data_IF_191451815582
#
_entry.id   IF_191451815582
#
_cell.length_a   1.000
_cell.length_b   1.000
_cell.length_c   1.000
_cell.angle_alpha   90.00
_cell.angle_beta   90.00
_cell.angle_gamma   90.00
#
_symmetry.space_group_name_H-M   'P 1'
#
loop_
_entity.id
_entity.type
_entity.pdbx_description
1 polymer ?
#
# COMPACT_ATOMS: atom_id res chain seq x y z
N UNK A 1 2.97 -36.92 -22.19
CA UNK A 1 2.20 -35.43 -21.75
C UNK A 1 2.78 -34.36 -22.29
N UNK A 2 1.62 -34.15 -22.84
CA UNK A 2 1.49 -32.60 -23.78
C UNK A 2 1.82 -31.22 -22.92
N UNK A 3 2.44 -30.39 -23.39
CA UNK A 3 2.65 -29.22 -22.61
C UNK A 3 1.29 -28.17 -22.51
N UNK A 4 0.22 -28.46 -22.99
CA UNK A 4 -0.93 -27.68 -23.23
C UNK A 4 -1.50 -27.38 -21.67
N UNK A 5 -1.13 -28.53 -20.94
CA UNK A 5 -1.64 -28.81 -19.44
C UNK A 5 -1.25 -27.35 -18.41
N UNK A 6 -0.40 -26.83 -18.90
CA UNK A 6 0.47 -25.72 -17.80
C UNK A 6 0.32 -24.47 -17.59
N UNK A 7 -0.69 -24.31 -18.29
CA UNK A 7 -1.84 -22.49 -18.54
C UNK A 7 -3.11 -22.73 -18.05
N UNK A 8 -4.01 -23.33 -17.22
CA UNK A 8 -5.10 -23.03 -16.72
C UNK A 8 -5.36 -22.54 -15.61
N UNK A 9 -3.86 -22.05 -14.63
CA UNK A 9 -4.26 -21.09 -13.63
C UNK A 9 -3.70 -19.68 -13.72
N UNK A 10 -4.01 -18.59 -13.40
CA UNK A 10 -4.13 -17.31 -13.62
C UNK A 10 -2.34 -17.20 -12.97
N UNK A 11 -1.42 -16.13 -13.27
CA UNK A 11 0.18 -15.97 -13.27
C UNK A 11 0.30 -14.51 -12.25
N UNK A 12 0.94 -14.93 -11.33
CA UNK A 12 1.43 -13.64 -10.85
C UNK A 12 2.48 -13.36 -11.48
N UNK A 13 2.43 -12.13 -12.71
CA UNK A 13 3.71 -11.75 -13.64
C UNK A 13 4.88 -11.26 -13.22
N UNK A 14 4.58 -9.69 -11.85
CA UNK A 14 5.48 -9.00 -11.79
C UNK A 14 4.87 -8.15 -10.21
N UNK A 15 5.90 -7.87 -9.45
CA UNK A 15 5.59 -7.33 -8.02
C UNK A 15 6.39 -5.96 -8.20
N UNK A 16 5.84 -4.67 -7.83
CA UNK A 16 6.85 -3.88 -7.22
C UNK A 16 6.21 -2.99 -5.91
N UNK A 17 6.90 -2.15 -5.43
CA UNK A 17 6.68 -1.79 -4.10
C UNK A 17 7.78 -0.35 -4.56
N UNK A 18 6.88 0.79 -3.61
CA UNK A 18 7.14 2.10 -3.37
C UNK A 18 6.84 2.75 -1.07
N UNK A 19 8.10 3.34 -0.97
CA UNK A 19 8.06 3.72 0.14
C UNK A 19 8.27 5.46 -0.17
N UNK A 20 7.43 5.82 1.22
CA UNK A 20 7.44 7.64 1.14
C UNK A 20 9.35 7.82 1.51
N UNK A 21 9.85 8.89 1.08
CA UNK A 21 10.91 9.43 0.88
C UNK A 21 11.67 9.75 2.29
N UNK A 22 10.95 9.59 3.57
CA UNK A 22 11.24 9.99 4.85
C UNK A 22 11.73 8.44 5.71
N UNK A 23 12.67 8.10 5.46
CA UNK A 23 12.89 7.04 6.34
C UNK A 23 13.89 7.46 7.90
N UNK A 24 13.60 7.04 8.65
CA UNK A 24 13.03 7.31 10.33
C UNK A 24 13.53 6.59 10.99
N UNK A 25 15.06 6.75 11.46
CA UNK A 25 15.52 4.78 12.55
C UNK A 25 14.68 5.04 13.73
N UNK A 26 14.36 3.53 13.77
CA UNK A 26 13.50 3.59 15.04
C UNK A 26 13.87 3.98 16.60
N UNK A 27 15.22 4.05 16.66
CA UNK A 27 15.07 5.01 18.05
C UNK A 27 14.95 6.47 17.78
N UNK A 28 14.94 7.61 16.93
CA UNK A 28 14.16 8.40 16.24
C UNK A 28 12.99 8.69 16.99
N UNK A 29 12.67 7.50 16.21
CA UNK A 29 10.65 7.46 16.80
C UNK A 29 10.69 7.16 18.12
N UNK A 30 11.26 6.26 18.50
CA UNK A 30 11.26 6.31 20.57
C UNK A 30 11.35 6.92 21.37
N UNK A 31 12.82 7.99 20.65
CA UNK A 31 12.94 9.36 21.52
C UNK A 31 11.67 10.07 21.42
N UNK A 32 11.29 10.21 19.77
CA UNK A 32 9.95 11.00 19.83
C UNK A 32 8.73 11.16 20.80
N UNK A 33 8.21 9.60 20.81
CA UNK A 33 7.18 9.18 21.61
C UNK A 33 7.51 9.20 23.14
N UNK A 34 8.47 8.57 23.30
CA UNK A 34 9.00 9.05 25.24
C UNK A 34 8.89 10.42 25.04
N UNK A 35 8.76 11.36 24.72
CA UNK A 35 8.68 12.74 24.83
C UNK A 35 7.09 12.99 25.24
N UNK A 36 6.47 12.59 24.08
CA UNK A 36 5.23 12.91 23.57
C UNK A 36 3.97 12.47 24.66
N UNK A 37 4.65 10.89 24.91
CA UNK A 37 4.49 9.95 25.77
C UNK A 37 4.18 10.67 27.57
N UNK A 38 5.01 11.86 27.41
CA UNK A 38 5.60 11.72 28.94
C UNK A 38 4.97 11.62 30.18
N UNK A 39 5.11 11.71 31.25
CA UNK A 39 3.61 11.68 32.61
C UNK A 39 2.90 10.74 32.05
N UNK A 40 2.71 10.14 30.95
CA UNK A 40 1.33 9.08 30.86
C UNK A 40 2.13 7.83 31.44
N UNK A 41 0.75 7.03 31.89
CA UNK A 41 1.36 5.50 31.62
C UNK A 41 2.17 4.75 30.54
N UNK A 42 1.75 4.81 29.50
CA UNK A 42 2.28 4.33 28.07
C UNK A 42 3.76 4.89 27.98
N UNK A 43 4.19 6.26 28.05
CA UNK A 43 4.87 6.73 28.38
C UNK A 43 6.24 5.81 29.28
N UNK A 44 5.89 5.17 29.81
CA UNK A 44 6.80 4.22 31.19
C UNK A 44 7.42 3.45 30.62
N UNK A 45 9.05 3.78 30.94
CA UNK A 45 10.29 3.02 30.73
C UNK A 45 9.99 1.33 29.63
N UNK A 46 8.92 0.61 30.73
CA UNK A 46 8.68 -0.77 30.77
C UNK A 46 8.17 -0.93 29.12
N UNK A 47 6.98 0.14 29.06
CA UNK A 47 6.25 -0.20 27.60
C UNK A 47 7.00 0.92 26.57
N UNK A 48 8.07 1.69 26.28
CA UNK A 48 8.73 1.70 25.59
C UNK A 48 9.78 0.68 24.94
N UNK A 49 9.69 -0.20 25.52
CA UNK A 49 10.50 -1.46 25.08
C UNK A 49 10.38 -1.90 24.09
N UNK A 50 8.53 -1.93 23.35
CA UNK A 50 8.27 -2.40 22.44
C UNK A 50 8.97 -2.00 21.53
N UNK A 51 9.71 -0.68 21.41
CA UNK A 51 10.34 -0.45 20.21
C UNK A 51 11.67 -1.34 20.21
N UNK A 52 11.88 -1.77 21.33
CA UNK A 52 13.39 -2.21 20.98
C UNK A 52 13.09 -3.83 21.13
N UNK A 53 12.10 -4.03 21.55
CA UNK A 53 11.83 -6.36 21.04
C UNK A 53 10.84 -5.60 19.56
N UNK A 54 10.96 -4.89 18.58
CA UNK A 54 9.88 -4.64 17.59
C UNK A 54 10.73 -5.50 16.60
N UNK A 55 12.28 -5.31 16.66
CA UNK A 55 12.70 -6.14 15.37
C UNK A 55 12.93 -5.52 14.37
N UNK A 56 11.98 -3.32 14.70
CA UNK A 56 12.31 -2.68 13.46
C UNK A 56 13.83 -1.77 13.69
N UNK A 57 14.19 -1.76 12.24
CA UNK A 57 15.72 -0.62 12.73
C UNK A 57 15.02 0.53 11.95
N UNK A 58 14.65 0.81 10.66
CA UNK A 58 14.10 1.76 10.32
C UNK A 58 13.08 1.42 9.85
N UNK A 59 12.14 3.00 9.61
CA UNK A 59 10.73 2.54 8.79
C UNK A 59 10.80 4.06 8.18
N UNK A 60 9.67 3.90 7.09
CA UNK A 60 9.51 5.07 6.17
C UNK A 60 8.36 5.74 6.12
N UNK A 61 7.96 7.00 6.40
CA UNK A 61 6.94 7.59 6.63
C UNK A 61 6.36 8.97 6.16
N UNK A 62 5.27 8.93 5.57
CA UNK A 62 4.95 10.31 4.50
C UNK A 62 5.45 11.72 4.96
N UNK A 63 5.60 12.29 6.10
CA UNK A 63 5.98 13.23 6.52
C UNK A 63 7.00 13.37 7.61
N UNK A 64 8.30 14.30 7.38
CA UNK A 64 9.30 14.70 8.28
C UNK A 64 8.97 14.52 10.11
N UNK A 65 9.50 13.80 10.77
CA UNK A 65 9.70 13.74 12.02
C UNK A 65 8.58 14.62 12.89
N UNK A 66 9.25 15.57 12.82
CA UNK A 66 8.84 17.28 13.26
C UNK A 66 7.62 17.61 12.84
N UNK A 67 6.81 17.12 11.68
CA UNK A 67 5.27 17.00 11.04
C UNK A 67 4.78 16.99 12.60
N UNK A 68 4.29 15.62 13.07
CA UNK A 68 4.13 15.15 14.12
C UNK A 68 4.03 15.52 15.70
N UNK A 69 4.52 16.38 15.75
CA UNK A 69 4.89 17.26 16.52
C UNK A 69 3.80 18.28 16.63
N UNK A 70 2.97 18.77 15.85
CA UNK A 70 1.88 19.97 15.89
C UNK A 70 0.62 18.67 15.53
N UNK A 71 -0.34 19.63 16.45
CA UNK A 71 -2.00 19.05 16.28
C UNK A 71 -2.35 18.87 14.56
N UNK A 72 -3.22 18.25 14.48
CA UNK A 72 -3.69 18.05 13.24
C UNK A 72 -5.23 17.66 13.13
N UNK A 73 -6.23 18.45 11.91
CA UNK A 73 -7.33 18.10 12.10
C UNK A 73 -7.43 16.79 11.30
N UNK A 74 -8.25 15.43 11.32
CA UNK A 74 -8.80 14.67 10.41
C UNK A 74 -8.57 15.01 8.78
N UNK A 75 -9.23 16.25 8.69
CA UNK A 75 -9.28 16.64 7.57
C UNK A 75 -7.78 17.29 6.71
N UNK A 76 -7.37 17.47 7.64
CA UNK A 76 -5.71 17.69 7.36
C UNK A 76 -4.83 16.42 6.65
N UNK A 77 -5.15 15.60 7.69
CA UNK A 77 -4.28 14.04 7.47
C UNK A 77 -5.01 13.73 6.57
N UNK A 78 -6.68 13.35 6.08
CA UNK A 78 -7.63 12.84 5.46
C UNK A 78 -6.52 13.31 3.69
N UNK A 79 -6.61 14.61 3.66
CA UNK A 79 -6.20 15.48 2.29
C UNK A 79 -4.89 14.71 1.96
N UNK A 80 -3.84 14.84 2.80
CA UNK A 80 -2.14 14.32 2.69
C UNK A 80 -2.74 13.05 2.32
N UNK A 81 -3.40 12.17 3.21
CA UNK A 81 -3.37 10.75 2.78
C UNK A 81 -4.06 10.38 1.79
N UNK A 82 -4.87 11.53 0.81
CA UNK A 82 -5.77 11.39 -0.73
C UNK A 82 -4.58 11.58 -1.64
N UNK A 83 -3.53 12.96 -1.29
CA UNK A 83 -2.51 13.34 -2.11
C UNK A 83 -1.06 12.31 -2.18
N UNK A 84 -0.60 11.70 -0.89
CA UNK A 84 0.42 10.79 -0.63
C UNK A 84 0.06 9.40 -0.89
N UNK A 85 -0.90 8.56 -1.59
CA UNK A 85 -1.37 7.26 -1.49
C UNK A 85 -1.59 7.03 -2.79
N UNK A 86 -2.20 8.49 -3.62
CA UNK A 86 -2.20 8.24 -4.96
C UNK A 86 -0.78 8.17 -5.40
N UNK A 87 -0.14 9.45 -4.83
CA UNK A 87 1.55 9.36 -5.72
C UNK A 87 2.27 7.73 -5.29
N UNK A 88 2.17 7.44 -4.11
CA UNK A 88 3.15 6.29 -3.73
C UNK A 88 2.26 4.77 -4.83
N UNK A 89 1.00 4.77 -4.43
CA UNK A 89 0.37 4.15 -5.24
C UNK A 89 0.51 3.95 -6.91
N UNK A 90 0.79 4.90 -7.38
CA UNK A 90 1.06 4.97 -9.21
C UNK A 90 2.50 4.76 -9.00
N UNK A 91 3.68 5.10 -7.96
CA UNK A 91 4.86 4.98 -8.49
C UNK A 91 4.96 3.56 -8.27
N UNK A 92 4.44 2.42 -7.40
CA UNK A 92 4.57 1.26 -7.37
C UNK A 92 3.99 0.37 -8.45
N UNK A 93 2.22 1.19 -8.71
CA UNK A 93 1.85 0.80 -10.46
C UNK A 93 2.65 0.62 -11.66
N UNK A 94 3.23 2.12 -11.51
CA UNK A 94 4.09 1.99 -13.02
C UNK A 94 5.08 1.25 -12.83
N UNK A 95 5.73 1.04 -11.89
CA UNK A 95 7.56 -0.10 -11.68
C UNK A 95 6.11 -1.58 -11.84
N UNK A 96 5.80 -1.90 -11.17
CA UNK A 96 5.45 -3.29 -11.34
C UNK A 96 4.39 -3.22 -13.10
N UNK A 97 3.74 -2.73 -13.67
CA UNK A 97 3.60 -2.73 -15.20
C UNK A 97 4.77 -2.34 -15.94
N UNK A 98 5.88 -1.90 -15.79
CA UNK A 98 7.08 -1.63 -16.42
C UNK A 98 7.92 -3.22 -16.74
N UNK A 99 7.93 -3.79 -15.18
CA UNK A 99 8.27 -5.10 -15.03
C UNK A 99 7.39 -6.05 -15.99
N UNK A 100 6.50 -5.84 -16.20
CA UNK A 100 5.13 -6.66 -16.65
C UNK A 100 5.94 -6.96 -18.45
N UNK A 101 6.32 -5.19 -18.72
CA UNK A 101 6.14 -5.15 -19.98
C UNK A 101 4.87 -4.65 -20.47
N UNK A 102 3.99 -3.89 -20.53
CA UNK A 102 3.03 -3.76 -20.05
C UNK A 102 3.09 -2.47 -19.92
N UNK A 103 1.47 -2.03 -20.43
CA UNK A 103 1.25 -0.80 -20.18
C UNK A 103 -0.37 -0.07 -19.58
N UNK A 104 -0.57 0.86 -18.93
CA UNK A 104 -1.72 1.23 -18.15
C UNK A 104 -3.12 0.81 -19.04
N UNK A 105 -2.71 0.78 -20.61
CA UNK A 105 -4.18 0.79 -21.57
C UNK A 105 -4.01 -1.06 -21.84
N UNK A 106 -3.31 -1.81 -21.22
CA UNK A 106 -3.47 -3.51 -21.01
C UNK A 106 -4.25 -3.81 -20.22
N UNK A 107 -4.61 -2.93 -19.24
CA UNK A 107 -5.24 -3.89 -17.93
C UNK A 107 -6.45 -3.85 -18.41
N UNK A 108 -7.40 -4.99 -17.71
CA UNK A 108 -8.59 -4.79 -17.78
C UNK A 108 -9.35 -4.38 -16.13
N UNK A 109 -8.51 -4.64 -15.48
CA UNK A 109 -9.39 -4.23 -13.69
C UNK A 109 -7.47 -4.16 -12.72
N UNK A 110 -8.59 -2.79 -12.31
CA UNK A 110 -7.87 -1.97 -11.21
C UNK A 110 -8.32 -2.39 -9.76
N UNK A 111 -7.64 -3.49 -8.51
CA UNK A 111 -8.14 -3.59 -7.46
C UNK A 111 -7.27 -2.59 -6.75
N UNK A 112 -7.64 -1.44 -6.02
CA UNK A 112 -7.13 -0.75 -5.17
C UNK A 112 -7.65 -1.02 -3.66
N UNK A 113 -6.61 -1.54 -2.63
CA UNK A 113 -6.83 -1.56 -1.65
C UNK A 113 -5.96 -0.69 -0.27
N UNK A 114 -6.80 -0.24 0.17
CA UNK A 114 -6.07 1.07 1.77
C UNK A 114 -7.06 0.83 2.86
N UNK A 115 -6.88 1.15 3.81
CA UNK A 115 -7.83 1.49 5.13
C UNK A 115 -7.24 2.54 5.96
N UNK A 116 -6.24 3.11 5.15
CA UNK A 116 -5.96 4.16 6.30
C UNK A 116 -6.00 5.73 6.32
N UNK A 117 -7.25 5.64 5.30
CA UNK A 117 -7.91 7.00 5.06
C UNK A 117 -9.20 6.87 4.04
N UNK A 118 -9.64 8.11 3.99
CA UNK A 118 -11.03 8.24 3.23
C UNK A 118 -11.18 8.52 1.83
N UNK A 119 -11.35 8.57 0.87
CA UNK A 119 -11.78 9.49 -0.66
C UNK A 119 -12.70 8.92 -1.18
N UNK A 120 -13.29 10.01 -1.88
CA UNK A 120 -14.62 9.98 -2.51
C UNK A 120 -14.54 11.05 -3.63
N UNK A 121 -14.69 10.82 -5.27
CA UNK A 121 -14.09 9.33 -5.44
C UNK A 121 -13.49 8.26 -4.71
N UNK A 122 -12.97 7.42 -4.80
CA UNK A 122 -12.24 6.33 -4.18
C UNK A 122 -11.51 6.35 -5.38
N UNK A 123 -9.77 6.14 -4.31
CA UNK A 123 -8.44 6.39 -4.84
C UNK A 123 -8.24 5.30 -6.19
N UNK A 124 -9.15 3.97 -6.36
CA UNK A 124 -8.59 3.50 -7.68
C UNK A 124 -9.12 3.98 -8.69
N UNK A 125 -10.71 5.29 -8.67
CA UNK A 125 -10.88 6.28 -9.85
C UNK A 125 -9.86 7.35 -10.12
N UNK A 126 -8.87 7.66 -9.46
CA UNK A 126 -7.80 8.90 -9.54
C UNK A 126 -6.70 8.16 -9.88
N UNK A 127 -6.64 7.19 -9.34
CA UNK A 127 -5.42 5.83 -9.92
C UNK A 127 -5.51 6.08 -11.32
N UNK A 128 -6.94 5.14 -12.02
CA UNK A 128 -6.37 4.65 -12.87
C UNK A 128 -6.44 6.09 -14.13
N UNK A 129 -7.07 7.50 -13.57
CA UNK A 129 -6.97 8.46 -13.80
C UNK A 129 -5.26 8.79 -14.36
N UNK A 130 -5.05 8.55 -13.63
CA UNK A 130 -3.38 9.19 -13.50
C UNK A 130 -2.64 8.04 -14.03
N UNK A 131 -2.72 6.46 -14.19
CA UNK A 131 -2.41 5.73 -14.72
C UNK A 131 -2.51 5.53 -16.37
N UNK A 132 -3.68 6.34 -17.08
CA UNK A 132 -3.96 6.79 -18.11
C UNK A 132 -4.40 5.26 -18.47
N UNK A 133 -5.46 4.57 -17.58
CA UNK A 133 -6.09 3.25 -17.94
C UNK A 133 -7.65 3.39 -19.24
N UNK A 134 -7.19 2.90 -19.81
CA UNK A 134 -8.40 2.98 -20.75
C UNK A 134 -10.13 2.87 -20.46
N UNK A 135 -11.23 3.47 -20.65
CA UNK A 135 -12.40 4.09 -20.27
C UNK A 135 -12.90 2.23 -19.84
N UNK A 136 -13.22 1.39 -20.25
CA UNK A 136 -13.72 0.12 -20.15
C UNK A 136 -12.85 -0.58 -19.35
N UNK A 137 -11.47 -0.37 -18.22
CA UNK A 137 -11.33 -0.95 -17.63
C UNK A 137 -11.74 -0.93 -15.95
N UNK A 138 -12.20 -1.88 -15.75
CA UNK A 138 -13.35 -1.99 -14.37
C UNK A 138 -12.17 -1.75 -12.91
N UNK A 139 -12.61 -1.40 -12.57
CA UNK A 139 -12.24 -1.06 -10.92
C UNK A 139 -13.07 -2.04 -9.43
N UNK A 140 -12.45 -2.18 -8.85
CA UNK A 140 -12.91 -2.69 -7.17
C UNK A 140 -12.32 -2.04 -6.24
N UNK A 141 -12.72 -1.11 -5.45
CA UNK A 141 -12.06 -0.82 -3.95
C UNK A 141 -12.35 -1.28 -2.98
N UNK A 142 -11.55 -1.83 -2.32
CA UNK A 142 -11.65 -2.39 -1.10
C UNK A 142 -11.11 -1.81 -0.14
N UNK A 143 -12.25 -1.30 1.15
CA UNK A 143 -11.99 -0.69 2.08
C UNK A 143 -12.09 -1.39 3.30
N UNK A 144 -11.15 -1.29 4.47
CA UNK A 144 -11.76 -1.91 5.93
C UNK A 144 -11.26 -3.21 6.25
N UNK A 145 -9.98 -3.54 5.27
CA UNK A 145 -9.59 -4.85 5.58
C UNK A 145 -8.28 -5.13 6.75
N UNK A 146 -7.60 -3.81 6.72
CA UNK A 146 -6.29 -3.53 7.53
C UNK A 146 -5.28 -4.48 7.04
N UNK A 147 -4.78 -5.34 7.77
CA UNK A 147 -3.68 -6.25 7.52
C UNK A 147 -3.83 -7.04 6.15
N UNK A 148 -5.40 -7.90 6.43
CA UNK A 148 -5.70 -9.17 5.89
C UNK A 148 -5.70 -8.23 4.16
N UNK A 149 -5.65 -7.24 3.92
CA UNK A 149 -5.91 -6.47 3.15
C UNK A 149 -5.20 -7.15 1.46
N UNK A 150 -4.07 -7.32 1.77
CA UNK A 150 -3.10 -8.07 0.83
C UNK A 150 -3.28 -9.35 0.26
N UNK A 151 -3.21 -10.18 1.08
CA UNK A 151 -3.88 -11.45 0.75
C UNK A 151 -5.29 -11.82 0.63
N UNK A 152 -6.31 -10.75 0.66
CA UNK A 152 -7.46 -10.42 0.75
C UNK A 152 -7.34 -9.90 -1.29
N UNK A 153 -6.93 -9.13 -1.58
CA UNK A 153 -6.61 -8.83 -2.51
C UNK A 153 -6.23 -9.42 -3.86
N UNK A 154 -4.62 -9.94 -3.31
CA UNK A 154 -4.56 -11.11 -4.68
C UNK A 154 -5.26 -12.52 -4.54
N UNK A 155 -6.46 -12.62 -3.58
CA UNK A 155 -7.50 -13.88 -3.56
C UNK A 155 -8.58 -13.20 -5.07
N UNK A 156 -8.50 -12.00 -4.83
CA UNK A 156 -9.87 -10.85 -5.73
C UNK A 156 -9.18 -10.85 -6.97
N UNK A 157 -7.93 -10.88 -7.31
CA UNK A 157 -6.81 -10.66 -8.66
C UNK A 157 -7.06 -11.95 -9.09
N UNK A 158 -6.79 -12.73 -8.33
CA UNK A 158 -6.94 -13.91 -9.26
C UNK A 158 -8.37 -14.04 -9.48
N UNK A 159 -9.39 -14.44 -8.90
CA UNK A 159 -10.69 -14.41 -8.78
C UNK A 159 -11.21 -14.10 -10.25
N UNK A 160 -10.80 -12.36 -10.63
CA UNK A 160 -10.85 -12.25 -11.31
C UNK A 160 -10.12 -12.55 -12.63
N UNK A 161 -8.94 -12.92 -12.61
CA UNK A 161 -8.33 -13.33 -13.88
C UNK A 161 -8.78 -15.10 -14.11
N UNK A 162 -9.53 -15.44 -13.25
CA UNK A 162 -10.00 -17.02 -13.45
C UNK A 162 -11.34 -17.00 -14.04
N UNK A 163 -11.89 -15.85 -13.89
CA UNK A 163 -13.53 -15.22 -14.54
C UNK A 163 -13.59 -14.80 -15.96
N UNK A 164 -12.84 -14.12 -16.46
CA UNK A 164 -11.69 -14.17 -17.41
C UNK A 164 -10.16 -14.51 -17.98
N UNK A 165 -9.96 -15.49 -18.28
CA UNK A 165 -8.43 -16.14 -18.82
C UNK A 165 -7.74 -15.25 -19.23
N UNK A 166 -8.53 -14.52 -20.16
CA UNK A 166 -7.34 -12.87 -20.83
C UNK A 166 -7.17 -11.75 -20.26
N UNK A 167 -7.93 -11.29 -18.79
CA UNK A 167 -7.66 -10.64 -18.29
C UNK A 167 -6.41 -10.35 -17.91
N UNK A 168 -5.88 -9.06 -17.60
CA UNK A 168 -4.95 -8.62 -16.84
C UNK A 168 -5.29 -7.67 -15.75
N UNK A 169 -4.98 -8.13 -14.40
CA UNK A 169 -5.49 -7.27 -13.45
C UNK A 169 -4.59 -6.86 -12.82
N UNK A 170 -4.59 -5.31 -12.21
CA UNK A 170 -3.24 -4.54 -11.90
C UNK A 170 -3.80 -4.51 -9.89
N UNK A 171 -3.57 -4.97 -9.29
CA UNK A 171 -3.55 -4.96 -7.44
C UNK A 171 -2.79 -3.86 -6.93
N UNK A 172 -3.18 -2.86 -6.33
CA UNK A 172 -2.10 -1.67 -5.78
C UNK A 172 -2.91 -1.57 -3.96
N UNK A 173 -2.17 -1.80 -3.09
CA UNK A 173 -2.37 -1.68 -1.72
C UNK A 173 -1.20 -0.65 -1.37
N UNK A 174 -2.22 0.31 -0.39
CA UNK A 174 -1.07 1.36 -0.01
C UNK A 174 -1.78 1.72 1.38
N UNK A 175 -1.03 1.90 2.58
CA UNK A 175 -0.92 1.78 3.59
C UNK A 175 -0.21 3.22 3.87
N UNK A 176 -0.74 4.25 4.66
CA UNK A 176 -0.30 5.34 5.12
C UNK A 176 -0.55 5.67 6.72
N UNK A 177 0.14 4.62 7.44
CA UNK A 177 -0.52 4.81 9.20
C UNK A 177 0.00 5.35 9.46
N UNK A 178 1.42 6.06 9.41
CA UNK A 178 2.19 7.52 10.09
C UNK A 178 0.88 8.55 9.92
N UNK A 179 0.18 8.52 8.79
CA UNK A 179 -1.13 9.82 8.58
C UNK A 179 -2.26 9.47 9.78
N UNK A 180 -2.38 8.12 10.24
CA UNK A 180 -3.82 7.90 11.52
C UNK A 180 -3.21 8.24 12.69
N UNK A 181 -2.06 8.51 13.04
CA UNK A 181 -1.31 8.71 13.88
C UNK A 181 -2.06 10.02 14.88
N UNK A 182 -2.29 9.44 16.53
CA UNK A 182 -3.11 10.61 16.81
C UNK A 182 -2.24 11.06 18.22
N UNK A 183 -1.90 12.31 18.40
CA UNK A 183 -1.19 12.68 19.41
C UNK A 183 -1.53 12.93 20.12
N UNK A 184 -2.91 12.98 20.56
CA UNK A 184 -4.07 13.30 22.07
C UNK A 184 -3.88 11.78 22.55
N UNK A 185 -4.17 10.93 21.59
CA UNK A 185 -4.28 9.35 22.59
C UNK A 185 -2.92 9.01 22.95
N UNK A 186 -3.04 9.01 24.29
CA UNK A 186 -1.87 8.39 24.89
C UNK A 186 -1.75 7.16 25.77
N UNK A 187 -3.23 6.08 24.71
CA UNK A 187 -3.63 4.79 25.40
C UNK A 187 -1.97 3.73 24.90
N UNK A 188 -2.49 2.37 25.33
CA UNK A 188 -1.11 1.51 25.31
C UNK A 188 -1.20 1.23 23.43
N UNK A 189 -2.69 1.06 23.40
CA UNK A 189 -2.78 0.98 21.55
C UNK A 189 -2.20 1.42 20.71
N UNK A 190 -2.41 2.84 20.94
CA UNK A 190 -1.72 4.12 20.24
C UNK A 190 0.16 3.64 20.08
N UNK A 191 0.25 3.61 21.62
CA UNK A 191 1.79 3.36 21.72
C UNK A 191 2.52 2.05 21.09
N UNK A 192 1.82 1.04 20.48
CA UNK A 192 1.76 -0.06 20.01
C UNK A 192 1.84 -0.27 19.02
N UNK A 193 0.79 0.62 18.33
CA UNK A 193 0.59 1.00 17.00
C UNK A 193 1.87 1.62 16.04
N UNK A 194 2.05 2.80 16.67
CA UNK A 194 3.73 3.86 16.67
C UNK A 194 4.54 3.58 16.95
N UNK A 195 4.85 2.06 17.27
CA UNK A 195 6.20 1.11 17.28
C UNK A 195 6.11 0.56 16.34
N UNK A 196 5.13 -0.63 15.75
CA UNK A 196 5.25 -1.48 14.64
C UNK A 196 5.07 -0.44 13.13
N UNK A 197 3.72 0.29 13.26
CA UNK A 197 3.37 0.81 11.21
C UNK A 197 4.29 1.72 11.20
N UNK A 198 4.19 1.92 9.86
CA UNK A 198 5.07 2.44 8.74
C UNK A 198 4.17 2.92 7.52
N UNK A 199 4.68 3.38 6.17
CA UNK A 199 3.96 3.88 5.36
C UNK A 199 4.88 3.27 3.95
N UNK A 200 3.87 2.62 3.37
CA UNK A 200 4.47 1.68 2.13
C UNK A 200 3.34 1.54 0.82
N UNK A 201 3.47 1.15 -0.10
CA UNK A 201 2.81 0.56 -1.41
C UNK A 201 3.33 -0.72 -2.01
N UNK A 202 2.38 -1.40 -2.39
CA UNK A 202 3.00 -2.88 -3.44
C UNK A 202 1.44 -2.81 -4.73
N UNK A 203 2.61 -2.83 -5.42
CA UNK A 203 1.91 -3.36 -7.06
C UNK A 203 1.61 -4.35 -7.62
N UNK A 204 0.83 -5.42 -7.77
CA UNK A 204 1.19 -6.46 -8.18
C UNK A 204 0.44 -6.93 -9.72
N UNK A 205 0.81 -7.44 -10.67
CA UNK A 205 0.02 -7.82 -11.77
C UNK A 205 -0.03 -9.16 -12.00
N UNK A 206 -1.17 -9.50 -12.01
CA UNK A 206 -1.77 -11.45 -12.34
C UNK A 206 -2.60 -11.17 -13.83
N UNK A 207 -2.32 -12.03 -14.01
CA UNK A 207 -2.59 -12.82 -15.62
C UNK A 207 -3.46 -13.59 -15.66
N UNK A 208 -4.59 -13.83 -16.49
CA UNK A 208 -4.87 -14.79 -17.02
C UNK A 208 -4.70 -15.95 -17.84
N UNK A 209 -4.97 -17.08 -17.61
CA UNK A 209 -3.97 -18.38 -18.32
C UNK A 209 -4.22 -17.57 -20.09
N UNK A 210 -4.84 -17.14 -20.49
CA UNK A 210 -4.87 -17.15 -21.61
C UNK A 210 -4.31 -15.52 -22.04
N UNK A 211 -4.02 -14.72 -21.50
CA UNK A 211 -3.97 -13.28 -21.62
C UNK A 211 -2.51 -13.19 -22.57
N UNK A 212 -3.02 -12.44 -24.03
CA UNK A 212 -2.07 -12.39 -24.78
C UNK A 212 -0.21 -12.64 -24.15
N UNK A 213 0.38 -12.34 -25.06
CA UNK A 213 2.49 -12.06 -24.40
C UNK A 213 2.41 -10.32 -24.48
N UNK A 214 2.97 -9.82 -23.47
CA UNK A 214 3.31 -8.56 -23.01
C UNK A 214 3.35 -8.21 -24.31
N UNK A 215 3.29 -6.36 -24.75
CA UNK A 215 3.68 -6.09 -25.47
C UNK A 215 5.54 -5.56 -25.96
N UNK A 216 5.94 -5.82 -24.73
CA UNK A 216 7.15 -5.73 -24.45
C UNK A 216 8.01 -6.68 -23.77
N UNK A 217 9.23 -6.58 -24.03
CA UNK A 217 9.89 -7.67 -23.35
C UNK A 217 9.65 -6.97 -21.70
N UNK A 218 9.60 -8.45 -21.13
CA UNK A 218 9.41 -8.05 -19.44
C UNK A 218 11.31 -7.08 -18.86
N UNK A 219 10.61 -6.00 -18.30
CA UNK A 219 12.62 -6.04 -17.16
C UNK A 219 12.39 -6.81 -16.09
N UNK A 220 13.30 -7.57 -16.35
CA UNK A 220 13.54 -8.21 -14.74
C UNK A 220 14.95 -7.84 -14.28
N UNK A 221 14.97 -7.67 -12.86
CA UNK A 221 15.62 -6.84 -12.33
C UNK A 221 17.24 -7.44 -12.12
#
# INVERSE_FOLDING_TARGET
>A
MSSADARTAPTLVSLATAVPPHAVAQTEVRALVARMFAGSEAGSARLLQVFDHSGIAQRHICMPLEWYLSDRSFAEQNALYVEQALALGAAAARAALERAGLEATDLDHVVFLSSTGIATPSLDAHLSLALGCRPECRRTPVWGLGCAAGAAGLSRARDLALADPRARVLMVAVELCSLTFRREDLDKRNLVATSLFADGAAAVVVQGAQAPPPPRTPHRP
#
